data_IF_998994021882
#
_entry.id   IF_998994021882
#
_cell.length_a   1.000
_cell.length_b   1.000
_cell.length_c   1.000
_cell.angle_alpha   90.00
_cell.angle_beta   90.00
_cell.angle_gamma   90.00
#
_symmetry.space_group_name_H-M   'P 1'
#
loop_
_entity.id
_entity.type
_entity.pdbx_description
1 polymer ?
#
# COMPACT_ATOMS: atom_id res chain seq x y z
N UNK A 1 -12.42 -22.12 6.85
CA UNK A 1 -11.88 -22.23 5.74
C UNK A 1 -11.33 -20.92 4.94
N UNK A 2 -9.62 -20.87 5.21
CA UNK A 2 -8.70 -20.01 5.20
C UNK A 2 -8.56 -19.32 3.64
N UNK A 3 -9.18 -18.35 3.69
CA UNK A 3 -9.72 -17.98 2.07
C UNK A 3 -7.73 -16.98 2.04
N UNK A 4 -6.99 -18.03 1.30
CA UNK A 4 -5.46 -17.16 1.23
C UNK A 4 -6.40 -16.38 -0.24
N UNK A 5 -5.56 -14.33 0.26
CA UNK A 5 -6.05 -13.27 -0.48
C UNK A 5 -5.42 -13.91 -1.76
N UNK A 6 -4.51 -14.35 -1.52
CA UNK A 6 -3.58 -14.32 -3.42
C UNK A 6 -3.11 -15.66 -3.90
N UNK A 7 -3.87 -16.84 -3.59
CA UNK A 7 -3.51 -18.05 -4.15
C UNK A 7 -3.16 -18.26 -5.52
N UNK A 8 -3.12 -17.09 -6.25
CA UNK A 8 -2.99 -17.47 -8.01
C UNK A 8 -2.07 -16.70 -8.10
N UNK A 9 -0.94 -16.16 -7.28
CA UNK A 9 0.36 -14.93 -7.18
C UNK A 9 1.83 -15.85 -6.54
N UNK A 10 2.75 -15.79 -6.87
CA UNK A 10 4.11 -15.86 -6.40
C UNK A 10 4.08 -14.91 -5.10
N UNK A 11 4.89 -15.84 -4.13
CA UNK A 11 5.26 -14.78 -3.20
C UNK A 11 6.00 -13.77 -2.82
N UNK A 12 6.77 -13.30 -4.26
CA UNK A 12 7.33 -12.38 -4.38
C UNK A 12 5.83 -11.14 -5.12
N UNK A 13 6.04 -9.61 -4.41
CA UNK A 13 5.94 -8.16 -4.72
C UNK A 13 6.44 -7.63 -5.32
N UNK A 14 6.28 -6.43 -6.13
CA UNK A 14 6.96 -5.66 -6.63
C UNK A 14 6.67 -4.32 -6.11
N UNK A 15 8.03 -3.68 -5.42
CA UNK A 15 7.50 -2.88 -4.51
C UNK A 15 8.01 -1.05 -5.37
N UNK A 16 6.85 -0.27 -5.29
CA UNK A 16 7.32 0.90 -6.31
C UNK A 16 7.51 2.11 -5.53
N UNK A 17 8.20 1.92 -4.23
CA UNK A 17 9.02 2.90 -3.73
C UNK A 17 9.76 3.70 -4.17
N UNK A 18 10.81 2.68 -4.47
CA UNK A 18 12.09 3.23 -5.25
C UNK A 18 12.55 2.75 -6.33
N UNK A 19 11.87 3.40 -7.45
CA UNK A 19 11.73 3.16 -8.68
C UNK A 19 13.35 3.68 -9.35
N UNK A 20 13.69 3.28 -10.51
CA UNK A 20 15.07 3.73 -11.10
C UNK A 20 14.38 5.35 -11.52
N UNK A 21 15.61 6.41 -10.63
CA UNK A 21 15.47 7.64 -11.32
C UNK A 21 16.52 7.75 -12.96
N UNK A 22 16.38 9.11 -13.40
CA UNK A 22 17.42 9.88 -14.43
C UNK A 22 18.40 10.00 -13.73
N UNK A 23 19.61 9.48 -14.63
CA UNK A 23 20.82 10.10 -13.66
C UNK A 23 20.48 11.42 -13.68
N UNK A 24 21.14 12.12 -12.69
CA UNK A 24 21.27 13.47 -11.82
C UNK A 24 20.01 14.16 -11.78
N UNK A 25 18.90 13.29 -11.76
CA UNK A 25 17.51 14.01 -11.12
C UNK A 25 16.76 13.52 -10.31
N UNK A 26 15.33 14.13 -10.04
CA UNK A 26 14.74 12.92 -9.68
C UNK A 26 13.66 12.52 -9.99
N UNK A 27 13.41 12.70 -11.04
CA UNK A 27 12.86 12.11 -12.29
C UNK A 27 12.79 10.32 -11.77
N UNK A 28 11.34 9.95 -12.26
CA UNK A 28 11.02 8.27 -12.34
C UNK A 28 11.71 8.30 -13.93
N UNK A 29 12.46 7.17 -14.43
CA UNK A 29 12.60 6.79 -15.34
C UNK A 29 11.51 5.64 -16.14
N UNK A 30 10.93 6.16 -16.57
CA UNK A 30 9.96 5.73 -16.69
C UNK A 30 10.18 4.40 -17.56
N UNK A 31 10.98 4.36 -19.19
CA UNK A 31 11.10 3.54 -19.63
C UNK A 31 12.08 2.48 -19.07
N UNK A 32 12.54 2.66 -17.77
CA UNK A 32 13.07 1.35 -16.80
C UNK A 32 12.40 1.29 -16.27
N UNK A 33 11.31 1.94 -15.92
CA UNK A 33 10.18 0.93 -14.69
C UNK A 33 9.49 0.29 -15.65
N UNK A 34 8.67 0.44 -17.03
CA UNK A 34 8.45 -0.76 -18.10
C UNK A 34 8.83 -1.34 -17.97
N UNK A 35 10.44 -1.90 -18.70
CA UNK A 35 10.88 -2.70 -18.03
C UNK A 35 11.12 -3.41 -17.36
N UNK A 36 11.62 -3.03 -16.39
CA UNK A 36 11.30 -3.67 -14.99
C UNK A 36 9.92 -4.91 -14.65
N UNK A 37 9.00 -3.54 -14.63
CA UNK A 37 7.54 -3.96 -14.88
C UNK A 37 7.49 -5.43 -15.44
N UNK A 38 8.04 -5.04 -16.80
CA UNK A 38 7.91 -6.70 -18.11
C UNK A 38 7.99 -7.75 -17.59
N UNK A 39 9.12 -7.30 -17.05
CA UNK A 39 9.82 -8.66 -16.54
C UNK A 39 9.61 -9.45 -15.61
N UNK A 40 9.14 -8.73 -14.23
CA UNK A 40 8.31 -9.06 -13.02
C UNK A 40 6.96 -9.28 -13.49
N UNK A 41 6.24 -9.29 -14.88
CA UNK A 41 4.80 -10.02 -15.05
C UNK A 41 5.51 -11.13 -15.81
N UNK A 42 6.38 -10.99 -16.72
CA UNK A 42 7.09 -12.01 -17.51
C UNK A 42 7.24 -13.05 -16.76
N UNK A 43 7.87 -12.80 -15.75
CA UNK A 43 8.22 -14.08 -14.48
C UNK A 43 7.40 -14.57 -13.59
N UNK A 44 5.79 -14.24 -13.63
CA UNK A 44 4.58 -14.81 -13.00
C UNK A 44 4.57 -13.49 -12.61
N UNK A 45 5.07 -12.59 -12.19
CA UNK A 45 4.46 -11.56 -11.18
C UNK A 45 3.56 -10.98 -10.62
N UNK A 46 2.57 -10.90 -10.03
CA UNK A 46 1.30 -9.79 -10.01
C UNK A 46 0.58 -8.76 -8.86
N UNK A 47 2.17 -9.34 -8.34
CA UNK A 47 1.98 -8.01 -7.14
C UNK A 47 2.50 -6.96 -7.00
N UNK A 48 1.88 -5.77 -7.02
CA UNK A 48 2.23 -4.29 -7.23
C UNK A 48 2.01 -3.52 -5.78
N UNK A 49 3.25 -2.48 -5.04
CA UNK A 49 2.75 -2.06 -4.19
C UNK A 49 3.13 -0.70 -4.20
N UNK A 50 2.32 0.49 -4.50
CA UNK A 50 2.90 1.77 -3.76
C UNK A 50 1.70 2.57 -2.83
N UNK A 51 1.50 3.86 -2.65
CA UNK A 51 1.36 4.84 -1.72
C UNK A 51 1.05 5.97 -2.44
N UNK A 52 0.12 6.63 -1.53
CA UNK A 52 -0.13 8.02 -1.68
C UNK A 52 0.99 9.21 -1.50
N UNK A 53 1.75 8.63 -0.96
CA UNK A 53 2.44 9.36 -0.20
C UNK A 53 4.32 9.25 -0.91
N UNK A 54 4.20 8.12 -2.09
CA UNK A 54 5.47 7.76 -2.85
C UNK A 54 5.10 8.80 -3.81
N UNK A 55 6.29 9.92 -3.87
CA UNK A 55 6.15 10.50 -4.68
C UNK A 55 6.39 9.92 -6.47
N UNK A 56 5.58 10.27 -7.22
CA UNK A 56 5.63 9.77 -8.17
C UNK A 56 5.63 8.27 -8.72
N UNK A 57 5.01 7.33 -7.71
CA UNK A 57 4.66 6.28 -7.95
C UNK A 57 3.62 5.86 -8.25
N UNK A 58 2.34 6.60 -7.99
CA UNK A 58 0.91 6.21 -8.44
C UNK A 58 1.06 6.71 -9.84
N UNK A 59 1.63 7.70 -10.31
CA UNK A 59 1.58 8.45 -11.88
C UNK A 59 2.46 7.17 -12.73
N UNK A 60 3.71 7.00 -11.71
CA UNK A 60 5.01 5.71 -12.61
C UNK A 60 3.46 4.27 -12.84
N UNK A 61 3.28 3.59 -11.79
CA UNK A 61 2.40 2.82 -11.93
C UNK A 61 1.21 2.84 -12.98
N UNK A 62 0.83 3.75 -13.21
CA UNK A 62 -0.13 4.15 -14.23
C UNK A 62 0.39 3.62 -15.25
N UNK A 63 1.54 4.64 -15.89
CA UNK A 63 2.27 4.56 -17.29
C UNK A 63 2.88 3.30 -16.98
N UNK A 64 3.13 2.14 -16.20
CA UNK A 64 3.71 1.14 -16.37
C UNK A 64 3.37 -0.07 -16.38
N UNK A 65 2.26 0.38 -15.62
CA UNK A 65 1.41 -1.08 -14.95
C UNK A 65 -0.28 -0.79 -16.01
N UNK A 66 -0.90 0.12 -15.78
CA UNK A 66 -2.37 0.41 -15.51
C UNK A 66 -2.63 0.83 -16.99
N UNK A 67 -2.13 1.34 -17.80
CA UNK A 67 -2.14 1.67 -18.76
C UNK A 67 -2.29 0.60 -19.70
N UNK A 68 -1.24 -0.04 -19.76
CA UNK A 68 -0.26 -1.12 -20.58
C UNK A 68 -0.76 -2.46 -20.51
N UNK A 69 -1.70 -2.84 -18.63
CA UNK A 69 -2.20 -4.51 -18.85
C UNK A 69 -3.38 -4.50 -18.88
N UNK A 70 -4.19 -5.68 -19.01
CA UNK A 70 -5.55 -6.11 -18.12
C UNK A 70 -5.47 -5.90 -16.73
N UNK A 71 -6.49 -5.08 -16.11
CA UNK A 71 -6.65 -4.84 -14.74
C UNK A 71 -7.04 -5.89 -13.99
N UNK A 72 -7.43 -7.27 -14.11
CA UNK A 72 -8.11 -8.43 -13.86
C UNK A 72 -6.44 -9.14 -13.65
N UNK A 73 -5.62 -9.11 -14.57
CA UNK A 73 -4.39 -9.50 -14.46
C UNK A 73 -2.73 -9.86 -13.29
N UNK A 74 -3.26 -8.58 -12.51
CA UNK A 74 -2.35 -8.07 -11.98
C UNK A 74 -3.54 -7.60 -9.87
N UNK A 75 -2.95 -7.64 -9.21
CA UNK A 75 -3.08 -7.23 -7.97
C UNK A 75 -2.27 -5.68 -8.13
N UNK A 76 -3.21 -4.44 -7.51
CA UNK A 76 -2.47 -3.52 -6.55
C UNK A 76 -2.34 -3.16 -5.47
N UNK A 77 -1.95 -2.97 -4.99
CA UNK A 77 -2.28 -2.43 -3.44
C UNK A 77 -1.44 -0.81 -2.78
N UNK A 78 -1.79 -0.08 -2.62
CA UNK A 78 -2.09 1.29 -2.57
C UNK A 78 -2.44 1.64 -1.04
N UNK A 79 -2.04 2.94 -0.16
CA UNK A 79 -2.33 3.22 0.80
C UNK A 79 -2.43 4.54 1.05
N UNK A 80 -3.32 4.90 2.05
CA UNK A 80 -3.84 6.17 2.58
C UNK A 80 -3.24 6.29 3.95
N UNK A 81 -2.41 8.04 3.75
CA UNK A 81 -1.42 7.68 5.19
C UNK A 81 -2.68 9.19 5.77
N UNK A 82 -2.48 9.01 7.00
CA UNK A 82 -3.17 9.19 7.84
C UNK A 82 -2.64 10.30 9.23
N UNK A 83 -1.44 10.32 8.93
CA UNK A 83 -0.31 11.21 9.20
C UNK A 83 -0.59 12.94 9.34
N UNK A 84 -0.33 13.89 10.01
CA UNK A 84 -0.81 15.20 10.15
C UNK A 84 0.83 16.03 9.17
N UNK A 85 1.35 15.31 8.46
CA UNK A 85 2.13 15.71 7.10
C UNK A 85 1.52 15.64 5.76
N UNK A 86 0.42 14.47 5.74
CA UNK A 86 -0.05 13.90 4.53
C UNK A 86 -1.64 14.83 4.45
N UNK A 87 -2.28 14.57 5.84
CA UNK A 87 -3.73 15.25 6.10
C UNK A 87 -3.88 15.90 6.98
N UNK A 88 -4.19 17.22 6.87
CA UNK A 88 -4.76 17.84 8.36
C UNK A 88 -5.68 17.81 8.41
N UNK A 89 -6.90 16.97 7.87
CA UNK A 89 -8.51 16.71 7.77
C UNK A 89 -8.80 15.72 7.77
N UNK A 90 -10.25 15.78 8.24
CA UNK A 90 -10.73 14.06 8.09
C UNK A 90 -11.15 14.46 6.33
N UNK A 91 -11.64 15.40 6.02
CA UNK A 91 -12.05 15.65 5.15
C UNK A 91 -10.46 15.09 3.70
N UNK A 92 -9.40 15.97 3.76
CA UNK A 92 -8.26 15.31 3.08
C UNK A 92 -7.83 14.00 3.34
N UNK A 93 -7.76 13.43 4.12
CA UNK A 93 -7.72 11.91 4.77
C UNK A 93 -8.63 10.83 3.65
N UNK A 94 -9.83 11.20 3.73
CA UNK A 94 -10.75 10.42 3.30
C UNK A 94 -10.86 10.92 1.03
N UNK A 95 -10.28 12.03 1.14
CA UNK A 95 -10.03 12.39 -0.54
C UNK A 95 -9.06 11.53 -0.95
N UNK A 96 -7.82 11.31 -0.17
CA UNK A 96 -6.54 10.50 -0.84
C UNK A 96 -7.23 9.34 -1.59
N UNK A 97 -7.63 8.59 -1.61
CA UNK A 97 -8.18 7.13 -2.50
C UNK A 97 -8.65 8.18 -3.72
N UNK A 98 -10.08 8.91 -3.68
CA UNK A 98 -9.95 9.23 -4.74
C UNK A 98 -8.98 9.78 -5.74
N UNK A 99 -7.43 10.59 -5.23
CA UNK A 99 -6.64 11.02 -5.79
C UNK A 99 -5.50 9.97 -6.26
N UNK A 100 -5.84 9.41 -5.31
CA UNK A 100 -5.08 7.59 -5.98
C UNK A 100 -5.53 6.97 -6.68
N UNK A 101 -6.79 7.05 -6.99
CA UNK A 101 -7.56 6.41 -8.31
C UNK A 101 -7.17 6.83 -9.37
N UNK A 102 -7.31 8.23 -9.43
CA UNK A 102 -7.07 8.99 -10.99
C UNK A 102 -5.52 9.06 -11.13
N UNK A 103 -4.56 9.51 -10.00
CA UNK A 103 -3.19 9.27 -10.14
C UNK A 103 -2.65 7.42 -10.80
N UNK A 104 -3.13 6.86 -10.28
CA UNK A 104 -3.01 5.16 -10.77
C UNK A 104 -3.91 4.81 -12.25
N UNK A 105 -5.25 5.64 -12.31
CA UNK A 105 -6.15 5.08 -13.28
C UNK A 105 -6.85 3.52 -13.29
N UNK A 106 -6.43 2.89 -12.01
CA UNK A 106 -6.51 1.59 -11.76
C UNK A 106 -8.23 1.25 -11.79
N UNK A 107 -8.94 2.32 -10.98
CA UNK A 107 -10.75 1.91 -11.34
C UNK A 107 -11.41 1.74 -9.81
N UNK A 108 -10.03 0.34 -9.48
CA UNK A 108 -10.13 -0.11 -8.20
C UNK A 108 -8.95 0.21 -7.56
N UNK A 109 -8.85 -0.71 -6.13
CA UNK A 109 -7.47 -1.02 -5.49
C UNK A 109 -7.91 -2.26 -4.68
N UNK A 110 -6.86 -3.58 -5.16
CA UNK A 110 -6.91 -4.88 -4.70
C UNK A 110 -6.75 -5.01 -3.09
N UNK A 111 -5.65 -4.05 -2.63
CA UNK A 111 -5.22 -4.33 -1.47
C UNK A 111 -5.15 -2.52 -0.81
N UNK A 112 -5.95 -2.31 -0.05
CA UNK A 112 -5.63 -1.25 0.34
C UNK A 112 -5.57 -0.79 2.55
N UNK A 113 -4.29 -0.10 1.89
CA UNK A 113 -3.81 -0.29 3.58
C UNK A 113 -3.88 1.09 4.06
N UNK A 114 -4.22 1.25 5.45
CA UNK A 114 -3.79 2.46 6.52
C UNK A 114 -2.28 2.32 6.30
N UNK A 115 -1.29 3.08 5.90
CA UNK A 115 -0.54 3.12 6.23
C UNK A 115 0.47 4.00 7.31
N UNK A 116 1.78 3.13 7.68
CA UNK A 116 2.56 3.20 8.71
C UNK A 116 2.20 3.41 9.61
N UNK A 117 0.99 2.23 10.74
CA UNK A 117 0.35 2.48 12.29
C UNK A 117 1.33 2.03 12.72
N UNK A 118 1.99 3.48 13.48
CA UNK A 118 2.33 3.47 14.95
C UNK A 118 1.53 3.82 15.65
N UNK A 119 1.99 4.31 17.07
CA UNK A 119 1.77 4.89 18.55
C UNK A 119 1.21 6.63 17.99
N UNK A 120 2.14 7.06 17.53
CA UNK A 120 2.17 8.88 17.45
C UNK A 120 1.09 8.88 16.36
N UNK A 121 0.83 7.70 15.55
CA UNK A 121 -0.47 8.38 13.98
C UNK A 121 -1.61 7.55 14.26
N UNK A 122 -2.02 6.74 15.09
CA UNK A 122 -3.32 5.98 15.35
C UNK A 122 -4.32 6.95 15.85
N UNK A 123 -3.73 7.87 16.36
CA UNK A 123 -5.18 8.67 16.93
C UNK A 123 -5.55 9.79 15.76
N UNK A 124 -4.71 9.80 14.35
CA UNK A 124 -5.75 10.63 13.25
C UNK A 124 -6.44 9.72 12.75
N UNK A 125 -6.09 8.16 12.42
CA UNK A 125 -7.09 7.38 11.62
C UNK A 125 -8.27 7.24 12.68
N UNK A 126 -8.40 7.07 14.19
CA UNK A 126 -9.29 7.22 14.79
C UNK A 126 -10.03 8.67 14.75
N UNK A 127 -9.59 9.60 15.02
CA UNK A 127 -10.44 11.00 14.91
C UNK A 127 -11.00 11.18 13.64
N UNK A 128 -10.42 11.06 12.30
CA UNK A 128 -10.80 11.03 10.83
C UNK A 128 -11.92 9.79 10.45
N UNK A 129 -12.18 8.62 11.41
CA UNK A 129 -13.31 7.88 10.86
C UNK A 129 -12.77 6.82 10.17
N UNK A 130 -11.77 6.76 9.94
CA UNK A 130 -11.29 5.89 8.60
C UNK A 130 -11.38 4.95 8.92
N UNK A 131 -11.45 4.31 9.91
CA UNK A 131 -11.37 2.96 9.97
C UNK A 131 -13.70 2.53 9.80
N UNK A 132 -13.87 2.87 10.05
CA UNK A 132 -15.61 2.92 8.88
C UNK A 132 -15.15 3.40 7.79
N UNK A 133 -14.22 4.43 7.22
CA UNK A 133 -14.54 4.86 5.93
C UNK A 133 -14.14 4.13 4.87
N UNK A 134 -12.68 3.20 5.41
CA UNK A 134 -12.31 1.89 4.48
C UNK A 134 -13.48 0.85 4.38
N UNK A 135 -14.41 0.78 5.14
CA UNK A 135 -15.37 -0.33 5.04
C UNK A 135 -16.46 0.30 4.19
N UNK A 136 -16.77 1.58 3.82
CA UNK A 136 -17.32 1.96 3.05
C UNK A 136 -17.27 2.09 1.37
N UNK A 137 -15.79 2.30 1.57
CA UNK A 137 -15.15 2.11 0.39
C UNK A 137 -15.48 0.34 -0.15
N UNK A 138 -15.12 -0.43 0.67
CA UNK A 138 -14.84 -1.98 -0.06
C UNK A 138 -16.34 -2.15 -0.02
N UNK A 139 -17.46 -1.76 0.59
CA UNK A 139 -19.16 -1.80 0.07
C UNK A 139 -19.09 -0.88 -1.25
N UNK A 140 -18.88 0.19 -1.36
CA UNK A 140 -19.22 0.78 -2.85
C UNK A 140 -18.20 0.25 -3.73
N UNK A 141 -17.20 -0.76 -3.60
CA UNK A 141 -16.44 -1.74 -4.31
C UNK A 141 -15.11 -0.64 -5.32
N UNK A 142 -14.52 -0.04 -4.56
CA UNK A 142 -13.48 0.83 -4.57
C UNK A 142 -12.16 0.47 -4.58
N UNK A 143 -12.43 -0.50 -3.22
CA UNK A 143 -11.02 -1.17 -2.41
C UNK A 143 -11.70 -3.07 -2.55
N UNK A 144 -11.25 -3.61 -2.79
CA UNK A 144 -11.39 -5.40 -2.55
C UNK A 144 -10.68 -5.88 -0.96
N UNK A 145 -9.87 -5.20 -0.53
CA UNK A 145 -9.67 -5.90 1.13
C UNK A 145 -8.69 -4.74 1.47
N UNK A 146 -9.04 -4.66 3.00
CA UNK A 146 -8.33 -3.49 3.51
C UNK A 146 -7.22 -4.39 4.67
N UNK A 147 -6.47 -3.62 5.13
CA UNK A 147 -5.70 -3.90 6.07
C UNK A 147 -4.75 -2.66 6.45
N UNK A 148 -3.80 -2.97 6.81
CA UNK A 148 -2.88 -1.75 8.01
C UNK A 148 -1.18 -1.95 7.25
N UNK A 149 -0.15 -1.19 6.68
CA UNK A 149 1.06 -1.49 7.26
C UNK A 149 1.57 -1.00 9.01
N UNK A 150 2.27 -1.79 9.16
CA UNK A 150 2.57 -1.49 10.68
C UNK A 150 4.59 -1.47 10.95
N UNK A 151 4.34 -0.75 11.91
CA UNK A 151 5.37 -0.19 12.69
C UNK A 151 5.72 0.49 14.13
N UNK A 152 5.23 -0.27 14.93
CA UNK A 152 5.13 -0.44 16.55
C UNK A 152 5.51 -1.77 16.99
N UNK A 153 5.14 -1.73 18.50
CA UNK A 153 5.64 -2.79 18.95
C UNK A 153 4.56 -4.22 19.17
N UNK A 154 5.20 -5.19 19.17
CA UNK A 154 3.81 -6.38 18.84
C UNK A 154 2.74 -6.09 20.04
N UNK A 155 3.05 -5.78 20.94
CA UNK A 155 1.55 -5.39 22.08
C UNK A 155 0.83 -4.70 21.33
N UNK A 156 1.17 -3.39 20.75
CA UNK A 156 -0.01 -2.31 20.08
C UNK A 156 -0.67 -3.16 18.88
N UNK A 157 0.31 -3.87 18.34
CA UNK A 157 -0.44 -4.97 17.20
C UNK A 157 -1.43 -5.70 17.60
N UNK A 158 -1.17 -6.53 18.82
CA UNK A 158 -2.06 -7.51 19.27
C UNK A 158 -3.65 -6.13 19.90
N UNK A 159 -3.12 -5.21 20.47
CA UNK A 159 -4.50 -4.09 20.58
C UNK A 159 -5.25 -4.30 19.62
N UNK A 160 -4.02 -3.37 18.31
CA UNK A 160 -5.17 -3.29 16.81
C UNK A 160 -5.76 -4.27 16.42
N UNK A 161 -5.39 -5.35 16.18
CA UNK A 161 -6.48 -6.53 15.92
C UNK A 161 -7.28 -6.83 16.63
N UNK A 162 -7.17 -6.60 18.02
CA UNK A 162 -8.41 -7.11 18.57
C UNK A 162 -9.70 -6.02 18.49
N UNK A 163 -8.94 -4.67 18.35
CA UNK A 163 -9.98 -3.55 18.45
C UNK A 163 -10.85 -3.57 16.83
N UNK A 164 -10.16 -3.87 15.88
CA UNK A 164 -10.32 -4.02 14.73
C UNK A 164 -10.24 -5.69 14.06
N UNK A 165 -11.25 -6.75 14.27
CA UNK A 165 -10.91 -8.18 14.14
C UNK A 165 -11.23 -8.47 12.63
N UNK A 166 -11.84 -7.45 12.16
CA UNK A 166 -12.22 -7.18 10.70
C UNK A 166 -11.37 -6.80 9.74
N UNK A 167 -9.99 -6.76 10.05
CA UNK A 167 -8.72 -6.28 9.14
C UNK A 167 -8.54 -7.85 8.37
N UNK A 168 -8.40 -7.56 7.54
CA UNK A 168 -8.06 -8.99 6.75
C UNK A 168 -6.76 -9.44 6.07
N UNK A 169 -5.50 -8.38 6.23
CA UNK A 169 -3.95 -8.61 6.26
C UNK A 169 -3.61 -7.34 7.10
N UNK A 170 -2.05 -7.96 7.69
CA UNK A 170 -1.50 -7.11 7.75
C UNK A 170 0.07 -6.73 7.22
N UNK A 171 0.66 -6.18 6.75
CA UNK A 171 1.89 -5.77 5.90
C UNK A 171 3.04 -5.04 7.06
N UNK A 172 3.44 -6.15 7.33
CA UNK A 172 4.96 -6.16 8.51
C UNK A 172 5.99 -5.36 8.01
N UNK A 173 7.33 -5.11 8.42
CA UNK A 173 8.80 -4.93 7.85
C UNK A 173 9.37 -6.38 8.87
N UNK A 174 9.65 -7.24 7.84
CA UNK A 174 10.61 -8.36 8.33
C UNK A 174 11.26 -7.94 7.75
N UNK A 175 13.02 -8.29 7.64
CA UNK A 175 14.24 -7.65 7.06
C UNK A 175 15.32 -8.49 7.88
N UNK A 176 15.76 -9.47 6.82
CA UNK A 176 17.25 -10.14 7.96
C UNK A 176 18.33 -8.74 7.64
N UNK A 177 18.31 -7.92 7.19
CA UNK A 177 19.17 -6.69 7.64
C UNK A 177 19.28 -6.16 8.61
N UNK A 178 18.14 -5.57 9.11
CA UNK A 178 17.40 -5.16 10.32
C UNK A 178 17.04 -6.22 11.61
N UNK A 179 17.50 -7.25 11.20
CA UNK A 179 16.74 -8.30 12.37
C UNK A 179 16.94 -7.74 14.04
N UNK A 180 18.39 -7.79 14.11
CA UNK A 180 18.63 -7.00 15.41
C UNK A 180 18.53 -5.49 15.55
N UNK A 181 18.28 -4.29 14.74
CA UNK A 181 18.56 -2.95 14.71
C UNK A 181 17.72 -2.61 15.80
N UNK A 182 18.36 -1.68 16.49
CA UNK A 182 17.44 -1.23 18.26
C UNK A 182 16.20 -0.44 17.88
N UNK A 183 16.17 0.67 16.06
CA UNK A 183 14.90 0.79 15.82
C UNK A 183 14.03 0.33 15.40
N UNK A 184 14.37 -0.73 14.31
CA UNK A 184 13.29 -1.32 13.57
C UNK A 184 13.15 -2.49 14.25
N UNK A 185 14.27 -3.39 14.54
CA UNK A 185 13.76 -4.75 15.62
C UNK A 185 13.10 -5.63 14.49
N UNK A 186 13.19 -6.04 13.17
CA UNK A 186 12.53 -7.08 12.58
C UNK A 186 12.55 -8.72 13.46
N UNK A 187 13.08 -9.20 14.62
CA UNK A 187 12.99 -9.88 15.05
C UNK A 187 11.97 -9.69 16.34
N UNK A 188 10.84 -8.78 16.68
CA UNK A 188 10.16 -8.41 17.58
C UNK A 188 8.81 -8.39 17.24
#
# INVERSE_FOLDING_TARGET
>A
METKLTDDCMRLGFGMMRLPRVEGTNDIDLEHTKRIVDAFIEAGGKYFDTAYIYEGSEEATKAALCDRYPRESYYLADKLNGSDFAAKSEEEAKNEIRVSLERTGAGYIDFYLLHGIDEGNIGNFNRYGIWDYIKKLKAEGLIRHYGFSFHSTPEHLDQLLTDHPDVEFVQLQINYADWEDPLICSSR
#
